data_IF_400828312041
#
_entry.id   IF_400828312041
#
_cell.length_a   1.000
_cell.length_b   1.000
_cell.length_c   1.000
_cell.angle_alpha   90.00
_cell.angle_beta   90.00
_cell.angle_gamma   90.00
#
_symmetry.space_group_name_H-M   'P 1'
#
loop_
_entity.id
_entity.type
_entity.pdbx_description
1 polymer ?
#
# COMPACT_ATOMS: atom_id res chain seq x y z
N UNK A 1 0.43 3.00 -39.77
CA UNK A 1 0.02 1.50 -39.33
C UNK A 1 0.69 1.46 -37.93
N UNK A 2 2.50 1.75 -38.14
CA UNK A 2 3.51 1.14 -37.05
C UNK A 2 2.77 1.94 -36.02
N UNK A 3 2.00 3.01 -35.81
CA UNK A 3 1.83 3.44 -34.33
C UNK A 3 0.69 2.49 -33.45
N UNK A 4 -0.03 2.29 -34.62
CA UNK A 4 -1.29 1.47 -33.75
C UNK A 4 -1.69 -0.28 -33.37
N UNK A 5 -0.13 -0.80 -34.40
CA UNK A 5 0.23 -1.67 -33.32
C UNK A 5 1.16 -1.79 -32.11
N UNK A 6 2.23 -0.48 -31.97
CA UNK A 6 2.59 -0.04 -31.07
C UNK A 6 1.57 0.03 -29.48
N UNK A 7 0.21 0.75 -29.93
CA UNK A 7 -0.52 0.69 -29.12
C UNK A 7 -1.13 -0.70 -28.54
N UNK A 8 -1.42 -1.30 -29.57
CA UNK A 8 -1.82 -2.82 -28.74
C UNK A 8 -1.22 -3.41 -28.18
N UNK A 9 -0.14 -3.23 -28.56
CA UNK A 9 1.16 -4.07 -27.84
C UNK A 9 1.04 -4.05 -26.56
N UNK A 10 1.31 -2.79 -26.18
CA UNK A 10 1.51 -1.78 -25.31
C UNK A 10 0.83 -1.85 -24.04
N UNK A 11 -0.94 -1.94 -24.85
CA UNK A 11 -2.17 -1.81 -24.02
C UNK A 11 -1.92 -3.54 -23.69
N UNK A 12 -1.86 -4.54 -24.84
CA UNK A 12 -2.20 -5.84 -24.00
C UNK A 12 -0.72 -6.38 -22.95
N UNK A 13 0.50 -5.88 -23.08
CA UNK A 13 1.32 -6.00 -22.23
C UNK A 13 1.19 -5.28 -20.85
N UNK A 14 0.49 -4.01 -20.73
CA UNK A 14 0.00 -3.31 -19.68
C UNK A 14 -1.17 -4.34 -18.57
N UNK A 15 -2.27 -4.58 -19.38
CA UNK A 15 -3.17 -5.97 -18.88
C UNK A 15 -2.49 -7.35 -18.65
N UNK A 16 -1.57 -7.94 -19.57
CA UNK A 16 -0.83 -9.07 -18.80
C UNK A 16 0.00 -9.04 -17.60
N UNK A 17 0.99 -7.58 -17.45
CA UNK A 17 1.68 -7.37 -16.57
C UNK A 17 1.73 -7.56 -15.42
N UNK A 18 0.19 -7.17 -14.83
CA UNK A 18 -0.05 -7.51 -13.41
C UNK A 18 -0.27 -8.77 -13.00
N UNK A 19 -0.98 -9.65 -14.07
CA UNK A 19 -0.95 -11.08 -13.66
C UNK A 19 -0.02 -11.84 -13.86
N UNK A 20 1.42 -11.29 -15.13
CA UNK A 20 2.67 -12.16 -15.05
C UNK A 20 3.11 -11.92 -13.22
N UNK A 21 2.67 -10.59 -12.95
CA UNK A 21 3.64 -10.53 -11.72
C UNK A 21 3.10 -11.24 -10.36
N UNK A 22 2.24 -11.03 -10.52
CA UNK A 22 1.39 -12.15 -9.40
C UNK A 22 1.61 -13.63 -9.42
N UNK A 23 1.83 -14.43 -10.78
CA UNK A 23 1.81 -15.52 -11.13
C UNK A 23 3.40 -15.84 -10.67
N UNK A 24 4.72 -14.72 -11.29
CA UNK A 24 5.60 -14.71 -10.60
C UNK A 24 5.89 -14.60 -8.80
N UNK A 25 5.37 -13.45 -8.22
CA UNK A 25 4.83 -13.80 -6.81
C UNK A 25 4.38 -14.87 -6.18
N UNK A 26 3.93 -15.34 -6.81
CA UNK A 26 3.04 -16.90 -6.11
C UNK A 26 4.12 -17.98 -6.31
N UNK A 27 4.59 -17.91 -7.33
CA UNK A 27 5.37 -19.03 -7.87
C UNK A 27 6.77 -19.31 -6.41
N UNK A 28 6.79 -17.85 -6.59
CA UNK A 28 8.42 -17.30 -5.81
C UNK A 28 7.77 -17.79 -4.50
N UNK A 29 6.85 -17.25 -3.81
CA UNK A 29 6.25 -17.34 -2.40
C UNK A 29 5.93 -19.37 -2.12
N UNK A 30 5.66 -19.71 -3.39
CA UNK A 30 5.34 -21.26 -3.01
C UNK A 30 6.53 -21.98 -2.76
N UNK A 31 7.53 -21.60 -3.76
CA UNK A 31 8.71 -22.59 -3.99
C UNK A 31 9.57 -21.92 -2.82
N UNK A 32 9.75 -20.66 -1.96
CA UNK A 32 10.22 -20.56 -0.57
C UNK A 32 9.84 -21.26 0.59
N UNK A 33 8.07 -21.44 0.46
CA UNK A 33 7.47 -21.88 1.66
C UNK A 33 7.90 -23.13 1.21
N UNK A 34 7.73 -23.89 0.25
CA UNK A 34 7.47 -25.49 0.67
C UNK A 34 9.42 -25.78 0.42
N UNK A 35 10.20 -24.57 -0.16
CA UNK A 35 11.65 -25.02 0.15
C UNK A 35 11.79 -25.13 2.00
N UNK A 36 11.08 -24.56 3.16
CA UNK A 36 11.11 -24.28 4.22
C UNK A 36 10.92 -25.22 5.13
N UNK A 37 9.55 -25.49 4.33
CA UNK A 37 8.42 -26.28 5.10
C UNK A 37 8.48 -27.58 4.52
N UNK A 38 8.67 -27.93 3.65
CA UNK A 38 8.76 -29.28 3.02
C UNK A 38 9.81 -30.02 4.03
N UNK A 39 11.08 -29.80 4.47
CA UNK A 39 11.76 -30.30 5.34
C UNK A 39 11.00 -30.52 6.74
N UNK A 40 10.36 -29.95 7.53
CA UNK A 40 9.23 -29.44 8.24
C UNK A 40 8.87 -30.68 8.24
N UNK A 41 7.84 -30.48 7.75
CA UNK A 41 6.42 -31.45 7.15
C UNK A 41 6.70 -32.89 7.02
N UNK A 42 7.78 -32.81 6.33
CA UNK A 42 8.44 -34.76 5.86
C UNK A 42 8.99 -35.20 7.33
N UNK A 43 9.43 -34.48 8.06
CA UNK A 43 9.48 -34.94 9.19
C UNK A 43 8.04 -35.55 10.29
N UNK A 44 7.05 -34.73 10.03
CA UNK A 44 5.76 -35.11 10.91
C UNK A 44 4.95 -35.53 10.00
N UNK A 45 5.32 -36.03 8.70
CA UNK A 45 4.58 -37.32 7.86
C UNK A 45 3.25 -36.79 6.93
N UNK A 46 3.27 -35.73 6.89
CA UNK A 46 1.97 -34.60 6.00
C UNK A 46 2.40 -33.82 4.85
N UNK A 47 2.28 -34.81 4.01
CA UNK A 47 1.98 -34.19 2.18
C UNK A 47 0.78 -34.02 1.66
N UNK A 48 0.06 -32.80 2.17
CA UNK A 48 -1.28 -32.08 2.05
C UNK A 48 -0.63 -31.16 0.48
N UNK A 49 -1.53 -31.63 -0.50
CA UNK A 49 -1.35 -30.73 -1.41
C UNK A 49 -2.18 -29.69 -1.00
N UNK A 50 -1.60 -27.78 -1.27
CA UNK A 50 -2.19 -26.73 -0.87
C UNK A 50 -1.74 -26.39 0.23
N UNK A 51 -0.82 -27.16 0.83
CA UNK A 51 -0.06 -26.29 1.95
C UNK A 51 0.31 -25.13 1.54
N UNK A 52 1.51 -24.75 1.37
CA UNK A 52 1.93 -23.64 0.52
C UNK A 52 0.64 -22.48 0.35
N UNK A 53 -0.17 -22.56 -0.19
CA UNK A 53 -1.77 -21.58 0.12
C UNK A 53 -2.09 -21.65 1.57
N UNK A 54 -2.38 -22.51 2.62
CA UNK A 54 -2.36 -21.93 3.70
C UNK A 54 -1.11 -21.41 4.73
N UNK A 55 -0.54 -21.45 4.38
CA UNK A 55 1.14 -21.13 4.71
C UNK A 55 1.25 -19.68 4.12
N UNK A 56 0.96 -19.45 3.10
CA UNK A 56 1.12 -17.82 2.70
C UNK A 56 0.23 -17.01 3.16
N UNK A 57 -1.58 -17.63 3.09
CA UNK A 57 -2.17 -16.82 4.23
C UNK A 57 -1.61 -16.53 5.27
N UNK A 58 -1.20 -17.49 6.39
CA UNK A 58 -0.52 -17.03 7.96
C UNK A 58 0.37 -16.69 7.79
N UNK A 59 1.44 -16.41 6.84
CA UNK A 59 2.18 -15.65 6.91
C UNK A 59 1.64 -13.98 6.70
N UNK A 60 0.85 -13.87 5.64
CA UNK A 60 0.29 -12.49 5.38
C UNK A 60 -0.31 -12.37 6.53
N UNK A 61 -1.23 -12.95 7.73
CA UNK A 61 -1.95 -12.46 8.58
C UNK A 61 -0.36 -12.60 9.58
N UNK A 62 0.46 -13.16 9.97
CA UNK A 62 1.15 -12.64 10.79
C UNK A 62 1.93 -11.35 10.46
N UNK A 63 2.46 -11.13 9.36
CA UNK A 63 2.37 -9.49 9.24
C UNK A 63 2.08 -8.46 9.37
N UNK A 64 0.83 -8.98 8.83
CA UNK A 64 -0.17 -7.97 9.25
C UNK A 64 -0.62 -7.63 10.71
N UNK A 65 -0.72 -8.68 11.17
CA UNK A 65 -0.63 -8.94 13.27
C UNK A 65 0.54 -7.91 13.58
N UNK A 66 1.93 -8.61 12.76
CA UNK A 66 3.47 -7.40 13.46
C UNK A 66 2.79 -5.94 13.08
N UNK A 67 2.49 -5.78 11.74
CA UNK A 67 2.68 -4.49 11.27
C UNK A 67 1.27 -3.76 12.07
N UNK A 68 0.48 -4.01 12.55
CA UNK A 68 -0.85 -3.66 13.54
C UNK A 68 -0.27 -3.27 14.87
N UNK A 69 0.79 -4.04 15.65
CA UNK A 69 1.16 -3.84 16.53
C UNK A 69 2.43 -2.45 16.99
N UNK A 70 2.47 -1.75 18.13
CA UNK A 70 3.52 -0.67 18.18
C UNK A 70 4.70 -1.11 18.10
N UNK A 71 5.46 -2.11 18.58
CA UNK A 71 6.32 -3.10 18.39
C UNK A 71 6.61 -3.07 16.77
N UNK A 72 6.18 -3.84 16.28
CA UNK A 72 5.94 -3.89 14.84
C UNK A 72 6.20 -3.00 13.47
N UNK A 73 5.73 -1.86 14.36
CA UNK A 73 5.67 -0.58 13.60
C UNK A 73 7.35 -0.39 13.98
N UNK A 74 7.91 0.22 15.19
CA UNK A 74 9.13 0.82 14.94
C UNK A 74 10.14 -0.66 14.10
N UNK A 75 9.73 -1.69 14.36
CA UNK A 75 10.73 -2.64 13.62
C UNK A 75 10.38 -2.54 12.07
N UNK A 76 9.41 -2.40 11.40
CA UNK A 76 9.21 -2.07 10.06
C UNK A 76 9.90 -0.79 9.50
N UNK A 77 9.73 0.65 10.65
CA UNK A 77 10.46 1.64 10.29
C UNK A 77 11.99 1.46 10.56
N UNK A 78 12.37 1.00 11.10
CA UNK A 78 13.93 0.67 11.50
C UNK A 78 14.17 -0.36 9.64
N UNK A 79 13.86 -1.19 9.89
CA UNK A 79 14.20 -2.05 8.34
C UNK A 79 13.79 -1.13 7.22
N UNK A 80 12.87 -0.34 7.19
CA UNK A 80 12.53 0.83 6.06
C UNK A 80 14.12 1.88 5.97
N UNK A 81 14.57 2.08 6.99
CA UNK A 81 15.64 3.03 7.22
C UNK A 81 16.75 2.28 7.11
N UNK A 82 17.04 0.87 7.08
CA UNK A 82 18.23 0.41 6.41
C UNK A 82 18.31 0.31 4.65
N UNK A 83 17.05 -0.23 4.27
CA UNK A 83 16.77 -0.22 2.95
C UNK A 83 16.73 1.15 2.27
N UNK A 84 16.45 2.25 2.94
CA UNK A 84 16.51 3.28 2.30
C UNK A 84 18.06 4.39 2.33
N UNK A 85 19.12 3.35 2.86
CA UNK A 85 20.17 3.67 2.93
C UNK A 85 21.10 2.95 1.13
N UNK A 86 20.64 2.32 0.33
CA UNK A 86 21.11 1.55 -1.08
C UNK A 86 20.69 2.70 -1.73
N UNK A 87 21.20 2.95 -2.55
CA UNK A 87 20.76 4.09 -3.62
C UNK A 87 19.70 3.37 -4.43
N UNK A 88 20.03 2.48 -5.11
CA UNK A 88 19.13 1.77 -5.96
C UNK A 88 17.60 0.97 -5.37
N UNK A 89 17.71 0.58 -4.29
CA UNK A 89 16.59 0.45 -3.31
C UNK A 89 16.11 1.12 -2.70
N UNK A 90 16.39 2.41 -2.22
CA UNK A 90 15.31 3.84 -2.14
C UNK A 90 14.51 3.63 -2.97
N UNK A 91 14.91 3.96 -4.08
CA UNK A 91 13.78 4.57 -5.04
C UNK A 91 12.95 3.44 -5.50
N UNK A 92 13.33 1.89 -5.19
CA UNK A 92 12.18 0.60 -5.30
C UNK A 92 11.17 0.88 -4.58
N UNK A 93 11.70 0.76 -3.09
CA UNK A 93 10.87 0.69 -2.11
C UNK A 93 9.75 1.70 -1.55
N UNK A 94 10.42 3.32 -2.25
CA UNK A 94 9.54 4.32 -2.04
C UNK A 94 8.41 4.39 -2.67
N UNK A 95 9.14 3.56 -4.59
CA UNK A 95 7.70 4.01 -4.97
C UNK A 95 6.69 3.15 -4.80
N UNK A 96 7.08 2.21 -4.47
CA UNK A 96 5.76 0.90 -3.79
C UNK A 96 5.11 1.46 -2.70
N UNK A 97 6.09 2.25 -1.81
CA UNK A 97 5.78 2.40 -0.35
C UNK A 97 4.29 3.95 -0.88
N UNK A 98 4.64 4.82 -1.51
CA UNK A 98 3.97 6.00 -2.31
C UNK A 98 2.79 5.48 -2.46
N UNK A 99 2.59 4.83 -3.45
CA UNK A 99 1.71 4.03 -3.98
C UNK A 99 0.89 3.11 -3.33
N UNK A 100 1.10 2.53 -2.49
CA UNK A 100 0.37 1.88 -1.67
C UNK A 100 -0.15 2.51 -0.71
N UNK A 101 0.62 4.11 0.07
CA UNK A 101 -0.35 5.03 0.60
C UNK A 101 -0.90 5.61 0.20
N UNK A 102 -1.02 5.69 -1.32
CA UNK A 102 -1.86 6.67 -2.38
C UNK A 102 -3.12 5.46 -2.24
N UNK A 103 -3.51 3.96 -2.28
CA UNK A 103 -4.73 3.42 -2.43
C UNK A 103 -4.64 2.71 -1.28
N UNK A 104 -4.21 2.92 -0.54
CA UNK A 104 -4.74 2.71 1.44
C UNK A 104 -4.47 3.95 1.95
N UNK A 105 -4.86 5.52 1.52
CA UNK A 105 -4.91 6.74 2.34
C UNK A 105 -5.56 7.11 2.37
N UNK A 106 -6.49 7.21 3.52
CA UNK A 106 -6.91 8.76 4.09
C UNK A 106 -8.61 8.47 3.05
N UNK A 107 -9.52 7.72 2.90
CA UNK A 107 -10.63 8.19 3.35
C UNK A 107 -11.27 9.04 3.86
N UNK A 108 -10.73 9.25 5.12
CA UNK A 108 -11.04 10.20 6.08
C UNK A 108 -10.47 11.44 5.60
N UNK A 109 -9.39 11.99 5.15
CA UNK A 109 -9.12 13.12 4.62
C UNK A 109 -10.34 14.10 2.61
N UNK A 110 -10.34 12.26 2.25
CA UNK A 110 -11.62 12.94 1.68
C UNK A 110 -12.90 13.00 1.51
N UNK A 111 -13.12 13.36 2.98
CA UNK A 111 -14.26 13.99 3.77
C UNK A 111 -13.78 15.30 4.12
N UNK A 112 -13.67 16.23 3.34
CA UNK A 112 -13.48 17.85 3.56
C UNK A 112 -14.15 18.29 4.76
N UNK A 113 -14.11 18.44 5.75
CA UNK A 113 -15.03 18.97 6.66
C UNK A 113 -15.86 20.17 6.25
N UNK A 114 -17.16 19.91 5.34
CA UNK A 114 -18.09 21.50 4.85
C UNK A 114 -18.32 22.65 6.05
N UNK A 115 -17.72 23.43 6.14
CA UNK A 115 -18.34 24.12 6.80
C UNK A 115 -19.08 25.70 6.07
N UNK A 116 -19.92 26.62 6.97
CA UNK A 116 -20.76 27.35 6.91
C UNK A 116 -20.20 28.60 7.16
N UNK A 117 -19.47 29.42 5.96
CA UNK A 117 -18.94 30.39 6.58
C UNK A 117 -19.45 31.84 6.56
N UNK A 118 -20.11 33.04 7.25
CA UNK A 118 -20.78 34.36 7.18
C UNK A 118 -20.08 34.99 5.69
N UNK A 119 -20.01 35.14 4.56
CA UNK A 119 -19.27 36.24 3.73
C UNK A 119 -20.86 36.45 2.37
N UNK A 120 -20.86 37.96 1.65
CA UNK A 120 -20.07 38.65 2.10
C UNK A 120 -20.52 39.52 2.79
N UNK A 121 -21.62 39.27 3.79
CA UNK A 121 -22.11 40.21 4.61
C UNK A 121 -22.86 39.51 5.01
N UNK A 122 -23.31 39.70 6.81
CA UNK A 122 -23.96 38.80 8.09
C UNK A 122 -25.23 38.22 7.39
N UNK A 123 -25.48 37.25 7.93
CA UNK A 123 -26.94 36.47 7.20
C UNK A 123 -26.67 36.01 5.77
N UNK A 124 -25.29 36.31 5.05
CA UNK A 124 -25.06 35.45 3.85
C UNK A 124 -24.09 34.16 3.98
N UNK A 125 -24.20 33.00 3.75
CA UNK A 125 -23.78 31.77 3.82
C UNK A 125 -22.79 31.04 2.78
N UNK A 126 -21.66 30.98 3.02
CA UNK A 126 -20.87 30.19 1.73
C UNK A 126 -20.81 29.17 2.01
N UNK A 127 -20.31 27.92 1.56
CA UNK A 127 -20.13 26.53 1.81
C UNK A 127 -18.03 26.90 1.43
N UNK A 128 -17.71 26.69 2.73
CA UNK A 128 -16.34 26.51 2.89
C UNK A 128 -15.86 24.91 2.68
N UNK A 129 -14.41 24.73 2.24
CA UNK A 129 -13.28 23.33 2.22
C UNK A 129 -12.70 24.07 3.62
N UNK A 130 -12.51 23.04 4.44
CA UNK A 130 -11.22 22.74 5.50
C UNK A 130 -10.42 22.04 4.57
N UNK A 131 -8.94 23.04 3.98
CA UNK A 131 -7.75 22.17 3.64
C UNK A 131 -6.79 22.29 4.18
N UNK A 132 -6.65 22.70 5.50
CA UNK A 132 -5.65 23.03 6.29
C UNK A 132 -5.95 23.47 7.69
N UNK A 133 -5.24 22.90 9.15
CA UNK A 133 -5.52 23.34 10.57
C UNK A 133 -4.42 24.36 11.08
N UNK A 134 -3.86 25.45 10.92
CA UNK A 134 -2.93 26.29 10.86
C UNK A 134 -3.29 27.15 12.56
N UNK A 135 -2.21 26.96 13.74
CA UNK A 135 -2.19 26.91 14.98
C UNK A 135 -1.66 28.33 15.06
N UNK A 136 -2.80 29.54 14.14
CA UNK A 136 -2.28 30.86 14.91
C UNK A 136 -3.68 31.44 16.06
N UNK A 137 -3.10 32.38 16.71
CA UNK A 137 -4.08 32.79 18.17
C UNK A 137 -5.58 33.05 17.84
N UNK A 138 -6.12 32.66 16.76
CA UNK A 138 -7.46 33.16 16.96
C UNK A 138 -8.00 31.16 15.80
N UNK A 139 -7.62 30.38 15.85
CA UNK A 139 -7.71 29.16 15.33
C UNK A 139 -8.79 29.34 13.70
N UNK A 140 -8.67 29.81 13.53
CA UNK A 140 -9.29 30.23 11.94
C UNK A 140 -8.42 29.75 10.52
N UNK A 141 -9.51 28.43 9.65
CA UNK A 141 -8.79 27.73 8.80
C UNK A 141 -9.02 28.15 7.87
N UNK A 142 -7.56 27.95 7.14
CA UNK A 142 -7.64 28.89 5.27
C UNK A 142 -8.55 28.34 4.72
N UNK A 143 -9.42 29.19 4.54
CA UNK A 143 -10.28 28.76 3.03
C UNK A 143 -10.30 28.92 1.51
N UNK A 144 -10.52 27.69 0.72
CA UNK A 144 -10.52 28.33 -0.64
C UNK A 144 -12.09 27.79 -0.76
#
# INVERSE_FOLDING_TARGET
MRHRLRTYLIAGLLVVLPLAVTYLVLRWLFTTLDSVLLPLFRRLGWDVPGLGLIAGVALILLVGAVASNMLGRRVIAWIEGLVLRLPLARTIYSSIRDLSSSILGDRRAAFQQVVLIEWPRRGTYALGFVTGRHGGPGGEAVHV
#
